data_IF_492693582360
#
_entry.id   IF_492693582360
#
_cell.length_a   1.000
_cell.length_b   1.000
_cell.length_c   1.000
_cell.angle_alpha   90.00
_cell.angle_beta   90.00
_cell.angle_gamma   90.00
#
_symmetry.space_group_name_H-M   'P 1'
#
loop_
_entity.id
_entity.type
_entity.pdbx_description
1 polymer ?
#
# COMPACT_ATOMS: atom_id res chain seq x y z
N UNK A 1 -14.84 -32.02 19.87
CA UNK A 1 -16.38 -31.09 19.26
C UNK A 1 -16.12 -30.80 18.22
N UNK A 2 -16.91 -30.99 17.34
CA UNK A 2 -17.17 -31.05 15.72
C UNK A 2 -17.95 -29.46 16.12
N UNK A 3 -16.53 -28.54 15.60
CA UNK A 3 -16.80 -26.38 15.34
C UNK A 3 -17.85 -26.85 14.10
N UNK A 4 -19.34 -26.71 14.55
CA UNK A 4 -20.47 -26.71 13.48
C UNK A 4 -19.84 -25.42 12.61
N UNK A 5 -18.87 -25.04 11.87
CA UNK A 5 -18.91 -23.59 11.36
C UNK A 5 -20.24 -23.08 10.43
N UNK A 6 -20.34 -21.96 11.23
CA UNK A 6 -21.53 -21.37 10.07
C UNK A 6 -21.54 -20.83 8.88
N UNK A 7 -21.85 -21.77 7.77
CA UNK A 7 -21.82 -21.74 6.17
C UNK A 7 -23.16 -20.97 6.17
N UNK A 8 -23.02 -19.87 4.97
CA UNK A 8 -24.24 -19.49 3.96
C UNK A 8 -24.10 -19.30 2.39
N UNK A 9 -24.85 -20.06 1.75
CA UNK A 9 -24.81 -20.06 0.29
C UNK A 9 -25.86 -19.30 0.26
N UNK A 10 -25.64 -18.34 -1.04
CA UNK A 10 -26.19 -17.34 -1.75
C UNK A 10 -26.49 -17.06 -2.52
N UNK A 11 -28.00 -17.54 -3.22
CA UNK A 11 -28.47 -18.13 -4.56
C UNK A 11 -28.63 -17.06 -5.55
N UNK A 12 -29.35 -15.97 -4.94
CA UNK A 12 -30.53 -15.34 -5.95
C UNK A 12 -30.74 -14.01 -5.42
N UNK A 13 -30.03 -13.03 -4.27
CA UNK A 13 -30.59 -11.71 -3.91
C UNK A 13 -29.51 -11.10 -4.50
N UNK A 14 -29.74 -10.13 -5.06
CA UNK A 14 -29.00 -9.07 -5.61
C UNK A 14 -28.66 -7.82 -4.41
N UNK A 15 -28.88 -8.49 -3.54
CA UNK A 15 -28.11 -7.71 -2.15
C UNK A 15 -28.55 -8.58 -0.91
N UNK A 16 -27.46 -9.87 -0.60
CA UNK A 16 -28.06 -10.62 0.00
C UNK A 16 -27.51 -9.94 1.48
N UNK A 17 -28.82 -10.29 2.58
CA UNK A 17 -28.92 -9.70 4.05
C UNK A 17 -28.09 -10.58 4.82
N UNK A 18 -26.66 -10.77 5.08
CA UNK A 18 -25.85 -11.34 6.34
C UNK A 18 -24.95 -10.42 7.83
N UNK A 19 -25.53 -9.38 7.10
CA UNK A 19 -25.44 -8.27 8.20
C UNK A 19 -25.18 -8.55 9.59
N UNK A 20 -26.81 -9.49 9.86
CA UNK A 20 -27.12 -10.09 11.30
C UNK A 20 -26.97 -11.64 11.67
N UNK A 21 -26.03 -11.87 10.87
CA UNK A 21 -25.43 -13.45 11.10
C UNK A 21 -23.94 -13.38 11.41
N UNK A 22 -23.70 -12.50 12.99
CA UNK A 22 -22.12 -12.38 12.87
C UNK A 22 -21.37 -13.84 13.56
N UNK A 23 -22.01 -15.08 13.57
CA UNK A 23 -21.41 -16.23 13.66
C UNK A 23 -21.07 -17.01 12.44
N UNK A 24 -21.78 -16.20 11.56
CA UNK A 24 -20.91 -16.54 10.61
C UNK A 24 -19.14 -16.65 10.11
N UNK A 25 -18.92 -17.83 9.61
CA UNK A 25 -17.79 -18.16 9.68
C UNK A 25 -17.04 -18.69 8.29
N UNK A 26 -18.07 -18.82 7.46
CA UNK A 26 -18.01 -19.39 5.53
C UNK A 26 -19.27 -18.66 4.74
N UNK A 27 -18.99 -17.99 4.02
CA UNK A 27 -19.61 -17.15 2.94
C UNK A 27 -19.33 -17.53 1.60
N UNK A 28 -20.15 -18.27 1.14
CA UNK A 28 -20.32 -18.65 -0.57
C UNK A 28 -21.72 -17.82 -1.19
N UNK A 29 -21.04 -16.88 -2.28
CA UNK A 29 -22.47 -16.60 -3.21
C UNK A 29 -21.42 -16.92 -4.61
N UNK A 30 -21.07 -17.35 -5.06
CA UNK A 30 -20.13 -17.41 -6.54
C UNK A 30 -21.72 -17.30 -7.72
N UNK A 31 -21.30 -17.47 -8.62
CA UNK A 31 -22.52 -17.06 -9.96
C UNK A 31 -23.66 -16.46 -9.42
N UNK A 32 -23.56 -15.24 -9.54
CA UNK A 32 -24.72 -14.76 -9.21
C UNK A 32 -24.17 -13.04 -9.90
N UNK A 33 -25.66 -12.37 -9.85
CA UNK A 33 -25.18 -11.02 -10.03
C UNK A 33 -25.16 -9.65 -8.96
N UNK A 34 -24.09 -9.91 -7.76
CA UNK A 34 -23.96 -8.91 -6.68
C UNK A 34 -23.42 -8.14 -7.83
N UNK A 35 -23.48 -7.30 -6.93
CA UNK A 35 -23.22 -5.33 -7.59
C UNK A 35 -22.32 -5.40 -6.57
N UNK A 36 -23.00 -4.98 -4.93
CA UNK A 36 -22.74 -4.94 -3.79
C UNK A 36 -22.43 -6.08 -2.81
N UNK A 37 -21.56 -6.63 -1.93
CA UNK A 37 -21.45 -7.23 -0.52
C UNK A 37 -21.21 -6.86 0.91
N UNK A 38 -21.96 -6.45 1.54
CA UNK A 38 -21.45 -6.15 3.03
C UNK A 38 -21.59 -7.35 4.09
N UNK A 39 -20.10 -7.09 4.17
CA UNK A 39 -19.99 -8.10 5.19
C UNK A 39 -19.31 -7.66 6.67
N UNK A 40 -19.50 -6.19 6.94
CA UNK A 40 -19.10 -5.21 7.66
C UNK A 40 -19.15 -5.97 9.40
N UNK A 41 -20.14 -6.45 9.64
CA UNK A 41 -20.36 -6.96 10.82
C UNK A 41 -20.48 -8.55 10.95
N UNK A 42 -19.72 -9.33 10.17
CA UNK A 42 -19.32 -10.44 10.28
C UNK A 42 -17.87 -10.70 10.72
N UNK A 43 -17.30 -10.36 12.09
CA UNK A 43 -16.25 -10.49 12.75
C UNK A 43 -15.80 -11.52 12.59
N UNK A 44 -16.15 -13.03 12.83
CA UNK A 44 -16.03 -14.40 12.70
C UNK A 44 -15.59 -15.18 11.59
N UNK A 45 -15.83 -14.42 9.99
CA UNK A 45 -15.61 -14.96 9.16
C UNK A 45 -14.68 -14.91 8.56
N UNK A 46 -14.06 -16.38 8.38
CA UNK A 46 -12.78 -17.23 7.95
C UNK A 46 -12.55 -17.31 6.05
N UNK A 47 -14.13 -17.25 5.89
CA UNK A 47 -13.70 -17.69 4.53
C UNK A 47 -15.05 -16.82 3.66
N UNK A 48 -14.64 -16.48 2.91
CA UNK A 48 -15.40 -15.56 1.89
C UNK A 48 -14.80 -15.97 0.37
N UNK A 49 -15.88 -16.33 0.06
CA UNK A 49 -16.14 -16.93 -1.88
C UNK A 49 -17.44 -16.24 -2.50
N UNK A 50 -16.98 -15.38 -3.32
CA UNK A 50 -18.26 -14.35 -4.32
C UNK A 50 -17.72 -13.76 -5.83
N UNK A 51 -16.98 -15.53 -6.07
CA UNK A 51 -16.97 -15.16 -7.52
C UNK A 51 -17.63 -15.02 -8.69
N UNK A 52 -17.02 -14.92 -9.71
CA UNK A 52 -18.21 -14.69 -11.18
C UNK A 52 -19.77 -14.32 -10.36
N UNK A 53 -19.30 -12.63 -10.49
CA UNK A 53 -20.47 -11.62 -9.72
C UNK A 53 -19.99 -10.10 -10.48
N UNK A 54 -20.68 -9.34 -10.04
CA UNK A 54 -20.54 -8.23 -10.66
C UNK A 54 -20.24 -7.33 -9.90
N UNK A 55 -19.77 -7.64 -9.16
CA UNK A 55 -18.84 -7.07 -7.42
C UNK A 55 -18.40 -5.57 -7.52
N UNK A 56 -18.64 -4.62 -7.72
CA UNK A 56 -17.72 -3.25 -7.85
C UNK A 56 -17.53 -3.01 -5.94
N UNK A 57 -18.24 -3.35 -5.14
CA UNK A 57 -17.87 -2.87 -3.73
C UNK A 57 -18.05 -3.99 -2.47
N UNK A 58 -17.13 -3.85 -2.01
CA UNK A 58 -17.18 -5.13 -0.82
C UNK A 58 -16.95 -4.43 0.68
N UNK A 59 -17.46 -4.74 1.41
CA UNK A 59 -17.63 -3.75 2.48
C UNK A 59 -16.68 -4.74 3.83
N UNK A 60 -15.74 -5.12 4.01
CA UNK A 60 -14.93 -5.91 4.98
C UNK A 60 -15.36 -5.58 6.35
N UNK A 61 -15.21 -6.15 7.66
CA UNK A 61 -14.88 -6.09 9.28
C UNK A 61 -14.17 -4.70 9.25
N UNK A 62 -13.93 -4.02 10.19
CA UNK A 62 -12.97 -3.10 10.88
C UNK A 62 -12.08 -3.54 10.58
N UNK A 63 -11.56 -4.67 10.99
CA UNK A 63 -10.88 -5.39 11.80
C UNK A 63 -10.79 -7.06 11.57
N UNK A 64 -10.52 -7.01 10.01
CA UNK A 64 -11.01 -8.17 9.30
C UNK A 64 -9.72 -9.65 9.46
N UNK A 65 -9.41 -9.95 11.29
CA UNK A 65 -8.20 -10.59 11.14
C UNK A 65 -8.16 -12.45 11.05
N UNK A 66 -9.46 -12.79 10.88
CA UNK A 66 -10.06 -13.85 11.09
C UNK A 66 -10.19 -14.64 9.78
N UNK A 67 -10.28 -13.34 8.85
CA UNK A 67 -10.30 -14.09 7.10
C UNK A 67 -8.93 -14.69 6.41
N UNK A 68 -9.31 -16.04 6.22
CA UNK A 68 -8.07 -16.97 5.84
C UNK A 68 -7.60 -16.77 4.28
N UNK A 69 -9.30 -16.96 3.82
CA UNK A 69 -9.46 -17.27 2.62
C UNK A 69 -10.44 -15.99 1.93
N UNK A 70 -9.90 -15.35 1.08
CA UNK A 70 -10.80 -14.54 0.04
C UNK A 70 -10.80 -15.23 -1.23
N UNK A 71 -11.60 -15.23 -1.87
CA UNK A 71 -11.81 -15.30 -3.39
C UNK A 71 -12.65 -14.26 -4.19
N UNK A 72 -12.22 -13.90 -5.13
CA UNK A 72 -13.19 -12.64 -5.84
C UNK A 72 -12.80 -13.04 -7.42
N UNK A 73 -12.35 -14.11 -7.96
CA UNK A 73 -12.21 -14.29 -9.14
C UNK A 73 -13.67 -14.09 -10.08
N UNK A 74 -13.30 -13.45 -10.91
CA UNK A 74 -14.02 -12.95 -12.35
C UNK A 74 -14.93 -11.85 -11.56
N UNK A 75 -14.52 -11.07 -10.61
CA UNK A 75 -15.36 -9.55 -9.99
C UNK A 75 -14.95 -8.25 -10.92
N UNK A 76 -15.72 -7.38 -10.73
CA UNK A 76 -15.36 -5.89 -10.97
C UNK A 76 -14.59 -5.13 -10.08
N UNK A 77 -14.11 -5.71 -9.22
CA UNK A 77 -13.39 -5.04 -7.90
C UNK A 77 -12.00 -4.09 -8.80
N UNK A 78 -11.68 -3.11 -8.72
CA UNK A 78 -10.89 -2.37 -9.52
C UNK A 78 -10.00 -1.89 -7.89
N UNK A 79 -8.75 -0.83 -8.49
CA UNK A 79 -7.59 -0.64 -7.51
C UNK A 79 -6.74 -0.72 -7.32
N UNK A 80 -6.11 -0.91 -6.07
CA UNK A 80 -5.41 -1.64 -5.24
C UNK A 80 -5.32 -2.52 -3.98
N UNK A 81 -4.57 -3.34 -3.62
CA UNK A 81 -4.52 -4.31 -2.59
C UNK A 81 -4.54 -3.66 -1.47
N UNK A 82 -4.51 -2.41 -1.07
CA UNK A 82 -3.82 -1.91 -0.07
C UNK A 82 -5.27 -2.05 1.15
N UNK A 83 -6.33 -2.51 1.10
CA UNK A 83 -7.32 -2.92 1.69
C UNK A 83 -7.04 -4.34 2.65
N UNK A 84 -6.14 -4.94 2.26
CA UNK A 84 -6.18 -6.24 2.42
C UNK A 84 -4.82 -5.98 3.52
N UNK A 85 -3.90 -5.04 4.25
CA UNK A 85 -2.80 -4.61 5.03
C UNK A 85 -3.00 -5.25 6.27
N UNK A 86 -4.16 -5.41 6.86
CA UNK A 86 -4.59 -5.66 8.30
C UNK A 86 -5.14 -7.04 7.86
N UNK A 87 -5.30 -7.84 7.36
CA UNK A 87 -5.48 -9.49 6.97
C UNK A 87 -4.63 -10.03 7.14
N UNK A 88 -3.79 -10.19 8.71
CA UNK A 88 -3.08 -10.83 9.03
C UNK A 88 -2.94 -12.71 8.85
N UNK A 89 -4.01 -12.95 9.04
CA UNK A 89 -4.31 -14.21 8.79
C UNK A 89 -4.64 -14.84 7.51
N UNK A 90 -4.84 -13.86 6.61
CA UNK A 90 -5.13 -14.48 5.17
C UNK A 90 -3.95 -15.49 4.67
N UNK A 91 -4.52 -16.30 4.31
CA UNK A 91 -3.58 -17.22 3.78
C UNK A 91 -3.78 -17.83 1.89
N UNK A 92 -4.92 -17.09 1.93
CA UNK A 92 -5.41 -17.21 0.18
C UNK A 92 -6.02 -16.14 -0.10
N UNK A 93 -5.81 -15.84 -1.50
CA UNK A 93 -6.10 -14.78 -2.13
C UNK A 93 -6.61 -15.39 -2.97
N UNK A 94 -7.91 -15.34 -4.59
CA UNK A 94 -7.61 -14.87 -5.27
C UNK A 94 -8.23 -13.65 -6.07
N UNK A 95 -7.79 -13.40 -7.09
CA UNK A 95 -8.06 -11.86 -7.30
C UNK A 95 -8.20 -12.10 -9.29
N UNK A 96 -8.09 -13.73 -9.62
CA UNK A 96 -8.00 -13.70 -11.34
C UNK A 96 -9.20 -13.64 -11.55
N UNK A 97 -9.18 -12.27 -13.16
CA UNK A 97 -10.00 -11.72 -13.47
C UNK A 97 -10.76 -10.63 -12.93
N UNK A 98 -10.22 -9.64 -12.35
CA UNK A 98 -10.36 -8.79 -11.52
C UNK A 98 -9.44 -7.24 -12.17
N UNK A 99 -10.06 -5.88 -11.80
CA UNK A 99 -9.23 -5.14 -12.05
C UNK A 99 -8.93 -4.30 -10.97
N UNK A 100 -8.57 -4.98 -10.56
CA UNK A 100 -7.33 -4.63 -9.27
C UNK A 100 -5.96 -4.44 -10.33
N UNK A 101 -5.05 -3.92 -9.77
CA UNK A 101 -3.96 -3.88 -10.52
C UNK A 101 -2.47 -2.84 -10.31
N UNK A 102 -2.75 -2.94 -8.78
CA UNK A 102 -1.91 -2.49 -7.75
C UNK A 102 -1.61 -2.69 -6.33
N UNK A 103 -0.57 -2.46 -5.67
CA UNK A 103 -0.67 -3.05 -3.98
C UNK A 103 0.13 -4.44 -3.41
N UNK A 104 0.95 -4.76 -4.25
CA UNK A 104 1.57 -6.21 -3.82
C UNK A 104 1.73 -6.16 -2.62
N UNK A 105 2.60 -4.88 -2.29
CA UNK A 105 3.66 -4.63 -1.14
C UNK A 105 2.12 -4.26 0.40
N UNK A 106 0.95 -4.50 0.08
CA UNK A 106 -0.24 -4.38 0.95
C UNK A 106 -0.88 -5.98 1.14
N UNK A 107 0.25 -7.02 0.59
CA UNK A 107 -0.15 -8.59 0.93
C UNK A 107 0.42 -9.13 2.10
N UNK A 108 -0.52 -9.30 3.28
CA UNK A 108 -0.23 -10.04 4.23
C UNK A 108 0.88 -11.12 4.36
N UNK A 109 2.55 -11.13 4.90
CA UNK A 109 3.17 -11.99 4.89
C UNK A 109 2.82 -13.44 5.62
N UNK A 110 1.56 -13.28 6.11
CA UNK A 110 0.66 -14.81 5.98
C UNK A 110 0.52 -15.32 4.50
N UNK A 111 0.18 -14.79 3.57
CA UNK A 111 -0.39 -15.18 2.70
C UNK A 111 0.88 -16.16 1.57
N UNK A 112 -0.13 -17.33 1.73
CA UNK A 112 0.52 -18.66 1.10
C UNK A 112 0.16 -19.03 -0.38
N UNK A 113 -0.87 -18.64 -0.76
CA UNK A 113 -1.47 -19.13 -1.95
C UNK A 113 -1.95 -17.54 -2.68
N UNK A 114 -1.23 -17.10 -3.84
CA UNK A 114 -2.18 -15.69 -4.34
C UNK A 114 -2.08 -16.27 -5.93
N UNK A 115 -3.56 -16.25 -6.10
CA UNK A 115 -3.71 -16.72 -7.59
C UNK A 115 -4.49 -14.84 -8.05
N UNK A 116 -4.02 -14.82 -9.46
CA UNK A 116 -4.19 -13.20 -10.37
C UNK A 116 -4.19 -13.38 -11.78
N UNK A 117 -3.93 -14.54 -11.98
CA UNK A 117 -4.10 -14.85 -13.36
C UNK A 117 -4.55 -16.62 -13.55
N UNK A 118 -5.75 -16.73 -14.24
CA UNK A 118 -6.22 -18.32 -14.61
C UNK A 118 -5.41 -18.90 -15.77
N UNK A 119 -4.79 -19.85 -15.66
CA UNK A 119 -4.47 -21.01 -16.85
C UNK A 119 -5.36 -21.91 -16.59
N UNK A 120 -5.91 -22.33 -18.32
CA UNK A 120 -5.67 -21.19 -19.39
C UNK A 120 -6.79 -20.60 -19.72
N UNK A 121 -6.27 -19.29 -19.71
CA UNK A 121 -7.56 -18.12 -20.04
C UNK A 121 -8.83 -17.82 -19.00
N UNK A 122 -8.29 -16.90 -18.50
CA UNK A 122 -9.21 -16.57 -17.50
C UNK A 122 -10.54 -15.74 -18.21
N UNK A 123 -11.88 -15.59 -17.54
CA UNK A 123 -12.13 -15.61 -18.78
C UNK A 123 -12.60 -13.72 -19.08
N UNK A 124 -11.63 -13.36 -18.92
CA UNK A 124 -11.79 -12.00 -18.92
C UNK A 124 -10.08 -11.66 -19.54
N UNK A 125 -9.62 -11.21 -20.67
CA UNK A 125 -8.54 -11.36 -21.37
C UNK A 125 -7.78 -9.91 -20.62
N UNK A 126 -8.66 -9.23 -20.56
CA UNK A 126 -8.35 -7.72 -20.61
C UNK A 126 -8.71 -7.66 -19.34
N UNK A 127 -8.52 -8.16 -17.86
CA UNK A 127 -8.73 -7.87 -16.68
C UNK A 127 -7.49 -7.03 -16.44
N UNK A 128 -7.35 -6.19 -14.86
CA UNK A 128 -6.27 -5.24 -15.21
C UNK A 128 -5.21 -6.37 -14.36
N UNK A 129 -5.64 -6.90 -13.53
CA UNK A 129 -4.75 -7.87 -12.32
C UNK A 129 -3.66 -8.63 -13.26
N UNK A 130 -3.45 -8.85 -14.37
CA UNK A 130 -2.70 -9.30 -15.61
C UNK A 130 -1.46 -9.05 -15.25
N UNK A 131 -1.55 -7.67 -14.69
CA UNK A 131 -0.15 -6.60 -14.53
C UNK A 131 0.96 -6.91 -13.59
N UNK A 132 0.62 -7.73 -12.62
CA UNK A 132 1.58 -8.94 -11.80
C UNK A 132 1.85 -9.86 -12.71
N UNK A 133 1.50 -10.27 -13.36
CA UNK A 133 2.57 -11.06 -14.45
C UNK A 133 3.59 -10.47 -14.66
N UNK A 134 3.69 -9.41 -14.98
CA UNK A 134 4.95 -8.38 -15.61
C UNK A 134 5.82 -8.19 -14.73
N UNK A 135 5.27 -8.32 -13.07
CA UNK A 135 6.11 -7.37 -11.96
C UNK A 135 6.83 -8.63 -11.39
N UNK A 136 5.65 -9.79 -10.98
CA UNK A 136 6.42 -11.10 -10.40
C UNK A 136 6.89 -12.00 -10.87
N UNK A 137 6.70 -12.09 -12.40
CA UNK A 137 7.79 -12.48 -13.62
C UNK A 137 9.20 -12.48 -13.35
N UNK A 138 9.53 -10.68 -12.99
CA UNK A 138 11.13 -10.44 -13.04
C UNK A 138 11.48 -10.16 -11.56
N UNK A 139 10.68 -11.11 -10.88
CA UNK A 139 10.76 -11.09 -9.32
C UNK A 139 11.53 -12.77 -8.87
N UNK A 140 12.83 -12.74 -8.28
CA UNK A 140 13.51 -13.92 -8.54
C UNK A 140 12.85 -14.89 -6.97
N UNK A 141 12.53 -16.07 -7.19
CA UNK A 141 12.66 -16.17 -5.84
C UNK A 141 11.66 -18.12 -6.27
N UNK A 142 11.96 -19.23 -5.36
CA UNK A 142 11.59 -20.41 -5.76
C UNK A 142 9.86 -20.74 -5.95
N UNK A 143 9.20 -19.69 -4.94
CA UNK A 143 7.83 -19.75 -4.74
C UNK A 143 7.38 -18.53 -4.43
N UNK A 144 5.84 -18.52 -4.43
CA UNK A 144 5.18 -16.98 -4.48
C UNK A 144 5.22 -16.22 -3.37
N UNK A 145 5.81 -16.77 -1.77
CA UNK A 145 6.19 -16.23 -0.59
C UNK A 145 7.29 -15.74 -0.76
N UNK A 146 8.18 -16.45 -1.19
CA UNK A 146 9.75 -15.21 -1.66
C UNK A 146 9.77 -14.13 -2.67
N UNK A 147 9.04 -14.91 -3.84
CA UNK A 147 9.06 -13.28 -4.50
C UNK A 147 8.45 -12.02 -3.83
N UNK A 148 7.06 -12.64 -2.93
CA UNK A 148 6.49 -11.28 -2.31
C UNK A 148 7.75 -10.46 -1.79
N UNK A 149 8.22 -11.46 -0.96
CA UNK A 149 9.57 -10.73 0.43
C UNK A 149 10.55 -9.92 -0.30
N UNK A 150 10.98 -10.64 -1.77
CA UNK A 150 11.92 -9.74 -2.05
C UNK A 150 11.38 -8.52 -3.06
N UNK A 151 10.17 -8.90 -3.26
CA UNK A 151 9.59 -7.32 -4.31
C UNK A 151 8.87 -6.35 -3.08
N UNK A 152 8.54 -6.84 -1.56
CA UNK A 152 8.59 -5.84 -0.79
C UNK A 152 9.51 -4.98 -0.46
N UNK A 153 10.90 -5.96 -0.16
CA UNK A 153 12.24 -5.76 0.30
C UNK A 153 12.76 -4.79 -0.73
N UNK A 154 12.40 -5.12 -2.26
CA UNK A 154 13.11 -4.25 -3.06
C UNK A 154 12.49 -2.58 -3.46
N UNK A 155 11.01 -2.56 -2.97
CA UNK A 155 9.79 -1.49 -2.88
C UNK A 155 10.76 -0.22 -1.90
N UNK A 156 10.60 -1.59 -0.85
CA UNK A 156 11.30 -0.35 0.57
C UNK A 156 12.61 0.06 0.29
N UNK A 157 13.48 -0.49 0.20
CA UNK A 157 15.27 -0.15 -0.35
C UNK A 157 14.80 1.21 -1.41
N UNK A 158 13.97 1.03 -2.93
CA UNK A 158 13.91 2.55 -3.34
C UNK A 158 13.34 3.56 -2.54
N UNK A 159 12.42 3.19 -1.83
CA UNK A 159 11.72 4.48 -1.06
C UNK A 159 13.09 4.43 -0.05
N UNK A 160 13.66 3.88 0.65
CA UNK A 160 15.16 4.58 1.82
C UNK A 160 15.45 5.46 0.87
N UNK A 161 16.17 4.50 -0.82
CA UNK A 161 17.12 5.48 -1.50
C UNK A 161 16.68 7.05 -1.71
N UNK A 162 15.40 6.87 -2.11
CA UNK A 162 14.66 8.03 -2.31
C UNK A 162 14.56 9.45 -1.14
N UNK A 163 14.54 8.94 0.06
CA UNK A 163 14.31 10.03 1.31
C UNK A 163 16.10 10.03 1.21
N UNK A 164 16.77 9.52 1.45
CA UNK A 164 18.19 9.32 1.85
C UNK A 164 18.62 10.56 0.63
N UNK A 165 18.30 10.55 -0.60
CA UNK A 165 18.47 11.50 -1.58
C UNK A 165 18.11 12.48 -1.46
N UNK A 166 16.55 13.01 -0.89
CA UNK A 166 15.87 14.30 -0.43
C UNK A 166 16.96 15.04 0.58
N UNK A 167 17.23 13.71 1.87
CA UNK A 167 18.16 14.25 2.74
C UNK A 167 19.20 14.96 2.48
N UNK A 168 20.16 14.27 1.78
CA UNK A 168 21.26 14.91 0.92
C UNK A 168 21.02 15.93 0.68
N UNK A 169 20.02 16.21 -0.44
CA UNK A 169 20.05 17.59 -1.30
C UNK A 169 19.85 18.34 -0.42
N UNK A 170 18.89 18.35 0.89
CA UNK A 170 18.66 19.50 2.18
C UNK A 170 19.74 19.77 2.79
N UNK A 171 20.93 18.84 3.01
CA UNK A 171 22.00 19.42 3.47
C UNK A 171 23.18 20.10 3.01
N UNK A 172 23.08 19.81 1.84
CA UNK A 172 23.68 20.27 0.47
C UNK A 172 23.50 21.91 0.35
N UNK A 173 22.29 22.08 0.50
CA UNK A 173 21.51 23.06 0.23
C UNK A 173 21.60 24.14 1.69
N UNK A 174 21.42 23.77 2.43
CA UNK A 174 22.23 24.32 4.13
C UNK A 174 23.75 24.74 4.36
N UNK A 175 24.19 23.83 3.85
CA UNK A 175 25.51 23.74 3.71
C UNK A 175 26.00 24.81 3.00
N UNK A 176 25.70 25.00 1.78
CA UNK A 176 25.62 26.37 0.85
C UNK A 176 25.43 27.63 1.42
N UNK A 177 24.07 27.65 1.80
CA UNK A 177 23.96 29.10 2.47
C UNK A 177 24.41 29.24 4.14
N UNK A 178 24.93 28.32 4.75
CA UNK A 178 26.33 28.68 5.66
C UNK A 178 27.03 29.20 5.20
N UNK A 179 27.92 28.75 4.39
CA UNK A 179 29.13 29.69 3.31
C UNK A 179 28.74 31.07 2.81
N UNK A 180 27.23 31.19 2.56
CA UNK A 180 26.64 31.81 2.27
C UNK A 180 27.18 33.41 2.89
N UNK A 181 26.44 32.65 3.74
CA UNK A 181 26.31 33.96 5.71
C UNK A 181 27.51 34.30 6.08
N UNK A 182 28.51 33.00 6.47
CA UNK A 182 29.89 33.09 6.63
C UNK A 182 30.83 34.39 6.13
N UNK A 183 30.74 34.29 4.41
CA UNK A 183 30.98 34.91 3.47
C UNK A 183 30.94 36.59 3.80
N UNK A 184 29.66 36.54 3.94
CA UNK A 184 28.56 38.31 4.06
C UNK A 184 28.99 38.53 5.37
N UNK A 185 28.99 37.90 6.47
CA UNK A 185 29.93 38.15 7.94
C UNK A 185 31.34 38.43 8.05
N UNK A 186 31.63 37.80 6.68
CA UNK A 186 33.53 38.17 7.25
C UNK A 186 33.61 39.60 6.30
N UNK A 187 33.03 40.04 5.35
CA UNK A 187 32.96 41.17 4.76
C UNK A 187 32.29 42.31 5.48
N UNK A 188 31.22 41.84 6.43
CA UNK A 188 30.81 42.96 7.51
C UNK A 188 31.68 43.40 8.57
N UNK A 189 32.92 42.39 8.91
CA UNK A 189 33.96 42.25 9.64
C UNK A 189 35.24 43.23 9.24
N UNK A 190 35.59 42.98 8.00
CA UNK A 190 36.29 44.24 7.09
C UNK A 190 35.71 45.52 7.47
N UNK A 191 34.70 45.69 6.94
CA UNK A 191 33.78 47.04 6.42
C UNK A 191 34.07 47.97 7.76
N UNK A 192 33.81 47.10 9.13
CA UNK A 192 33.71 47.86 10.56
C UNK A 192 35.23 47.91 11.22
N UNK A 193 36.35 47.17 10.79
CA UNK A 193 37.34 47.08 11.36
C UNK A 193 38.24 48.73 10.23
N UNK A 194 37.53 48.77 9.20
CA UNK A 194 38.22 49.74 8.41
C UNK A 194 37.59 50.99 8.75
N UNK A 195 36.19 51.05 9.38
CA UNK A 195 35.79 52.10 9.89
C UNK A 195 36.64 52.96 11.11
N UNK A 196 36.46 51.67 11.95
CA UNK A 196 37.32 51.98 13.16
C UNK A 196 38.51 52.57 12.77
N UNK A 197 39.47 51.71 11.78
CA UNK A 197 40.88 52.62 11.96
C UNK A 197 40.73 53.87 11.56
N UNK A 198 39.92 53.94 10.16
CA UNK A 198 39.77 55.56 9.76
C UNK A 198 39.00 56.60 11.38
N UNK A 199 38.05 56.07 12.28
CA UNK A 199 38.17 56.86 13.16
C UNK A 199 39.41 57.35 13.90
N UNK A 200 40.06 56.45 14.23
CA UNK A 200 41.46 57.07 15.06
C UNK A 200 42.61 57.48 14.25
N UNK A 201 42.38 57.37 13.06
CA UNK A 201 43.46 58.33 11.92
C UNK A 201 42.74 59.89 11.30
N UNK A 202 41.70 60.45 12.11
CA UNK A 202 41.53 62.12 12.10
C UNK A 202 42.28 62.46 12.95
N UNK A 203 43.31 63.93 12.49
CA UNK A 203 43.99 64.50 13.43
C UNK A 203 43.29 65.33 14.36
N UNK A 204 43.62 65.63 15.93
CA UNK A 204 43.22 66.16 16.66
C UNK A 204 43.06 67.86 15.92
N UNK A 205 41.21 68.12 16.09
CA UNK A 205 40.64 69.38 15.88
C UNK A 205 41.47 70.10 16.64
N UNK A 206 42.28 71.15 16.10
CA UNK A 206 43.01 72.10 16.25
C UNK A 206 41.33 73.11 17.27
N UNK A 207 41.88 73.44 18.08
CA UNK A 207 41.60 74.38 19.10
C UNK A 207 42.20 75.69 18.41
N UNK A 208 41.74 76.69 18.21
CA UNK A 208 41.90 78.10 18.33
C UNK A 208 41.23 78.45 19.71
#
# INVERSE_FOLDING_TARGET
>A
MEYVNEKKIIETEAKPEVNNCSQLEEIECHINRLTSLDVSKNNKLAELTCSNNRLTQLSLPTNPTNLKTLILTNTHFTGSLEYLSEMRELRKLNISDTDIDSGLEYLPDSLEEFYYSMFPVGERPNAKCQVFDNILKNVEGTNFSDKLKIYKQKKLKKEIQLVEARYRRIIADKEQRIIELETKLQNIRKIVQEEQVAQIAMPPKGNN
#
